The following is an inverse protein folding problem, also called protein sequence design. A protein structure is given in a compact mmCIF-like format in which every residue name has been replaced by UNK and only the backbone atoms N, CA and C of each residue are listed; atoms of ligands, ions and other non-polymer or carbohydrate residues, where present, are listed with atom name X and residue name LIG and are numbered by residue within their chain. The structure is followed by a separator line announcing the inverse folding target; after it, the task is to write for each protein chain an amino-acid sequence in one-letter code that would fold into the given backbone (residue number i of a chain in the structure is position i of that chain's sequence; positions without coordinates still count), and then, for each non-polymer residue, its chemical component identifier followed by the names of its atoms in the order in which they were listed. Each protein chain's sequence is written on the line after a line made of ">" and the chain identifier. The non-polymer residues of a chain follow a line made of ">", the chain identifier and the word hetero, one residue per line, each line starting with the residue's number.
data_IF_229926091796
#
_entry.id   IF_229926091796
#
_cell.length_a   1.000
_cell.length_b   1.000
_cell.length_c   1.000
_cell.angle_alpha   90.00
_cell.angle_beta   90.00
_cell.angle_gamma   90.00
#
_symmetry.space_group_name_H-M   'P 1'
#
loop_
_entity.id
_entity.type
_entity.pdbx_description
1 polymer ?
#
# COMPACT_ATOMS: atom_id res chain seq x y z
N UNK A 1 7.57 4.81 -16.62
CA UNK A 1 8.32 5.05 -15.98
C UNK A 1 8.44 5.42 -14.62
N UNK A 2 8.98 4.63 -13.75
CA UNK A 2 9.33 5.14 -12.29
C UNK A 2 10.32 5.57 -11.84
N UNK A 3 11.35 6.92 -11.25
CA UNK A 3 12.05 7.08 -10.58
C UNK A 3 12.08 6.83 -8.86
N UNK A 4 12.65 5.59 -8.23
CA UNK A 4 12.77 5.45 -7.25
C UNK A 4 13.84 6.55 -6.37
N UNK A 5 13.85 7.10 -5.46
CA UNK A 5 14.83 8.28 -5.27
C UNK A 5 15.03 8.41 -4.01
N UNK A 6 16.09 8.65 -3.27
CA UNK A 6 16.39 9.17 -1.70
C UNK A 6 15.29 10.43 -1.39
N UNK A 7 14.32 10.58 -0.69
CA UNK A 7 13.82 11.59 0.09
C UNK A 7 14.29 12.82 0.31
N UNK A 8 15.62 12.13 0.84
CA UNK A 8 16.74 12.85 1.51
C UNK A 8 17.13 13.76 0.03
N UNK A 9 17.00 14.95 -0.13
CA UNK A 9 17.60 16.06 -1.18
C UNK A 9 16.54 15.78 -2.47
N UNK A 10 15.15 15.15 -2.33
CA UNK A 10 14.57 15.44 -3.38
C UNK A 10 13.17 16.05 -3.49
N UNK A 11 13.45 17.35 -2.80
CA UNK A 11 11.95 18.02 -2.20
C UNK A 11 10.89 18.69 -3.70
N UNK A 12 11.46 18.55 -4.69
CA UNK A 12 10.54 19.34 -5.81
C UNK A 12 10.57 18.01 -7.12
N UNK A 13 9.48 18.28 -7.97
CA UNK A 13 9.77 17.28 -8.94
C UNK A 13 10.95 17.82 -10.06
N UNK A 14 11.26 18.84 -10.18
CA UNK A 14 12.45 19.55 -10.91
C UNK A 14 13.80 18.86 -10.05
N UNK A 15 13.93 18.72 -8.89
CA UNK A 15 14.80 18.23 -8.53
C UNK A 15 15.17 16.67 -8.37
N UNK A 16 13.81 16.13 -8.70
CA UNK A 16 13.38 14.59 -8.85
C UNK A 16 14.25 13.82 -10.47
N UNK A 17 13.41 14.88 -11.18
CA UNK A 17 13.81 14.64 -12.87
C UNK A 17 15.40 15.26 -12.73
N UNK A 18 16.27 15.82 -12.30
CA UNK A 18 17.95 16.17 -12.18
C UNK A 18 18.40 14.95 -11.79
N UNK A 19 18.08 14.31 -10.89
CA UNK A 19 18.58 12.86 -10.25
C UNK A 19 18.21 11.93 -11.68
N UNK A 20 17.02 11.87 -11.65
CA UNK A 20 16.78 10.45 -13.01
C UNK A 20 17.19 10.97 -14.04
N UNK A 21 17.55 12.22 -14.18
CA UNK A 21 19.15 12.11 -15.61
C UNK A 21 20.13 12.21 -15.11
N UNK A 22 20.37 12.23 -14.26
CA UNK A 22 21.93 12.06 -13.61
C UNK A 22 22.44 10.29 -13.32
N UNK A 23 21.09 9.65 -12.87
CA UNK A 23 21.22 7.83 -13.05
C UNK A 23 21.32 8.18 -14.29
N UNK A 24 20.46 8.78 -15.70
CA UNK A 24 20.82 7.80 -17.23
C UNK A 24 22.22 8.34 -17.56
N UNK A 25 22.68 9.47 -17.54
CA UNK A 25 23.91 10.19 -17.73
C UNK A 25 24.84 9.49 -17.10
N UNK A 26 25.25 8.97 -16.28
CA UNK A 26 26.70 8.85 -15.33
C UNK A 26 26.33 7.38 -15.29
N UNK A 27 27.82 7.03 -15.56
CA UNK A 27 28.15 5.09 -15.73
C UNK A 27 29.03 4.76 -14.28
N UNK A 28 29.22 6.01 -13.62
CA UNK A 28 30.21 5.13 -12.35
C UNK A 28 29.17 4.88 -11.00
N UNK A 29 28.90 3.27 -10.97
CA UNK A 29 27.71 3.46 -9.70
C UNK A 29 28.68 3.12 -8.51
N UNK A 30 27.78 4.39 -7.62
CA UNK A 30 27.97 4.45 -6.12
C UNK A 30 27.57 3.05 -5.73
N UNK A 31 27.50 2.51 -4.55
CA UNK A 31 26.99 1.46 -3.75
C UNK A 31 25.69 2.08 -3.56
N UNK A 32 24.82 0.91 -3.73
CA UNK A 32 23.11 1.68 -3.54
C UNK A 32 22.96 1.72 -2.16
N UNK A 33 21.81 2.98 -1.77
CA UNK A 33 21.65 2.83 -0.32
C UNK A 33 21.03 1.09 0.06
N UNK A 34 21.06 0.76 1.88
CA UNK A 34 20.68 -0.20 1.97
C UNK A 34 18.67 -0.25 1.66
N UNK A 35 18.54 1.07 1.78
CA UNK A 35 16.85 0.66 1.92
C UNK A 35 16.51 0.45 0.17
N UNK A 36 17.28 1.13 -1.21
CA UNK A 36 17.36 0.87 -2.30
C UNK A 36 17.56 -0.79 -2.43
N UNK A 37 18.59 -1.34 -1.79
CA UNK A 37 18.53 -2.80 -1.90
C UNK A 37 17.78 -3.80 -1.64
N UNK A 38 16.73 -3.17 -0.35
CA UNK A 38 16.12 -4.04 -0.09
C UNK A 38 14.61 -3.92 -1.10
N UNK A 39 14.21 -2.78 -1.30
CA UNK A 39 13.19 -2.83 -2.68
C UNK A 39 13.50 -3.64 -3.63
N UNK A 40 15.23 -3.70 -4.21
CA UNK A 40 15.19 -4.55 -5.21
C UNK A 40 14.98 -6.02 -4.82
N UNK A 41 15.56 -6.25 -3.36
CA UNK A 41 14.94 -7.79 -2.89
C UNK A 41 13.39 -8.24 -2.92
N UNK A 42 12.88 -7.07 -2.98
CA UNK A 42 11.41 -7.53 -2.37
C UNK A 42 11.05 -8.07 -4.23
N UNK A 43 10.92 -6.91 -5.23
CA UNK A 43 10.57 -6.83 -6.35
C UNK A 43 11.19 -8.28 -6.98
N UNK A 44 12.05 -8.82 -6.59
CA UNK A 44 12.59 -10.29 -7.59
C UNK A 44 11.95 -11.25 -6.25
N UNK A 45 11.55 -11.57 -5.21
CA UNK A 45 10.81 -12.19 -4.48
C UNK A 45 9.27 -12.34 -4.97
N UNK A 46 8.72 -11.44 -5.31
CA UNK A 46 7.36 -11.11 -6.04
C UNK A 46 7.55 -10.86 -7.36
N UNK A 47 6.79 -11.70 -7.73
CA UNK A 47 6.32 -11.42 -9.56
C UNK A 47 5.51 -10.34 -9.54
N UNK A 48 5.88 -9.12 -10.32
CA UNK A 48 4.74 -8.09 -9.69
C UNK A 48 4.94 -7.43 -11.35
N UNK A 49 4.34 -5.94 -11.54
CA UNK A 49 3.75 -5.83 -12.38
C UNK A 49 5.31 -4.62 -12.45
N UNK A 50 6.40 -4.70 -11.89
CA UNK A 50 7.19 -3.35 -12.02
C UNK A 50 8.75 -4.39 -12.35
N UNK A 51 9.51 -4.16 -12.97
CA UNK A 51 11.12 -4.18 -13.22
C UNK A 51 11.87 -3.39 -13.23
N UNK A 52 12.83 -3.53 -12.68
CA UNK A 52 14.41 -3.08 -12.76
C UNK A 52 15.08 -2.78 -13.85
N UNK A 53 15.28 -1.35 -14.30
CA UNK A 53 15.18 -1.14 -15.74
C UNK A 53 17.35 -1.05 -16.20
N UNK A 54 18.01 -0.67 -14.92
CA UNK A 54 19.08 -0.95 -15.01
C UNK A 54 20.26 -1.04 -13.22
N UNK A 55 21.11 -1.79 -13.18
CA UNK A 55 21.48 -1.73 -11.52
C UNK A 55 21.29 -0.65 -10.97
N UNK A 56 20.79 -0.85 -9.34
CA UNK A 56 20.93 0.38 -8.49
C UNK A 56 21.99 1.03 -8.29
N UNK A 57 21.63 2.32 -8.13
CA UNK A 57 23.18 2.73 -7.28
C UNK A 57 22.74 3.78 -5.84
N UNK A 58 23.52 4.48 -4.98
CA UNK A 58 23.02 5.39 -4.24
C UNK A 58 22.50 6.42 -4.48
N UNK A 59 21.96 6.43 -6.01
CA UNK A 59 21.44 7.87 -5.85
C UNK A 59 19.51 7.27 -6.27
N UNK A 60 19.89 5.84 -6.27
CA UNK A 60 18.34 5.42 -6.57
C UNK A 60 17.98 4.47 -7.42
N UNK A 61 16.94 4.23 -8.31
CA UNK A 61 16.44 2.87 -8.33
C UNK A 61 15.45 3.79 -9.83
N UNK A 62 15.42 2.91 -10.86
CA UNK A 62 14.73 2.53 -12.28
C UNK A 62 13.88 1.79 -12.45
N UNK A 63 12.65 2.04 -12.16
CA UNK A 63 11.44 0.89 -12.22
C UNK A 63 10.71 1.05 -13.49
N UNK A 64 10.27 0.04 -14.47
CA UNK A 64 9.50 0.12 -15.61
C UNK A 64 8.52 -0.71 -14.92
N UNK A 65 7.23 0.03 -15.60
CA UNK A 65 6.02 -0.47 -15.89
C UNK A 65 5.94 -1.91 -17.16
N UNK A 66 5.53 -3.01 -16.05
CA UNK A 66 5.52 -4.06 -17.64
C UNK A 66 3.79 -4.34 -17.53
N UNK A 67 3.12 -3.82 -16.71
CA UNK A 67 1.49 -4.06 -16.71
C UNK A 67 1.11 -2.65 -17.61
N UNK A 68 0.46 -3.18 -18.95
CA UNK A 68 0.29 -2.02 -19.17
C UNK A 68 -0.99 -1.05 -18.67
N UNK A 69 -1.43 -0.95 -17.09
CA UNK A 69 -1.80 -0.38 -16.00
C UNK A 69 -0.75 0.39 -15.40
N UNK A 70 -0.88 1.90 -15.18
CA UNK A 70 -0.21 2.58 -14.76
C UNK A 70 -0.25 2.29 -13.32
N UNK A 71 -1.50 2.53 -13.22
CA UNK A 71 -2.09 2.72 -11.54
C UNK A 71 -1.72 1.35 -10.79
N UNK A 72 -1.84 0.20 -11.35
CA UNK A 72 -0.86 -1.09 -10.16
C UNK A 72 0.48 -0.56 -10.36
N UNK A 73 1.20 -0.58 -11.45
CA UNK A 73 2.72 0.54 -11.40
C UNK A 73 3.09 1.04 -10.36
N UNK A 74 2.12 2.15 -10.63
CA UNK A 74 2.35 3.43 -9.10
C UNK A 74 1.99 2.89 -7.95
N UNK A 75 0.95 1.87 -7.79
CA UNK A 75 0.58 1.14 -6.18
C UNK A 75 1.65 0.59 -5.50
N UNK A 76 1.84 -0.08 -6.59
CA UNK A 76 3.15 -1.09 -6.07
C UNK A 76 4.19 -0.50 -5.85
N UNK A 77 4.71 0.41 -6.93
CA UNK A 77 5.84 1.57 -6.52
C UNK A 77 5.98 2.37 -4.74
N UNK A 78 4.82 2.58 -4.60
CA UNK A 78 4.64 3.30 -3.27
C UNK A 78 4.07 2.77 -2.36
N UNK A 79 3.89 1.38 -2.09
CA UNK A 79 3.76 -0.06 -1.40
C UNK A 79 5.57 0.07 -1.14
N UNK A 80 5.85 -0.63 -1.66
CA UNK A 80 7.53 -0.84 -1.54
C UNK A 80 8.29 0.38 -0.70
N UNK A 81 7.59 1.47 -1.46
CA UNK A 81 8.19 2.73 -0.40
C UNK A 81 8.42 3.24 0.54
N UNK A 82 6.56 2.99 0.94
CA UNK A 82 5.66 3.94 1.83
C UNK A 82 6.73 4.22 3.13
N UNK A 83 7.31 3.08 3.34
CA UNK A 83 7.96 2.78 5.21
C UNK A 83 9.54 3.02 4.96
N UNK A 84 10.49 3.42 3.60
CA UNK A 84 11.58 3.90 3.13
C UNK A 84 12.14 5.06 3.31
N UNK A 85 12.09 5.75 3.39
CA UNK A 85 12.60 7.48 2.89
C UNK A 85 12.53 7.09 1.78
N UNK A 86 12.10 6.93 0.39
CA UNK A 86 11.71 6.95 -0.54
C UNK A 86 11.13 7.75 -1.14
N UNK A 87 11.30 8.88 -1.49
CA UNK A 87 10.57 9.49 -3.01
C UNK A 87 10.08 8.68 -4.26
N UNK A 88 8.56 8.40 -4.70
CA UNK A 88 8.70 7.66 -6.25
C UNK A 88 8.30 9.07 -7.28
N UNK A 89 9.03 9.42 -8.47
CA UNK A 89 8.50 10.16 -9.28
C UNK A 89 8.66 9.52 -10.42
N UNK A 90 7.45 10.02 -10.70
CA UNK A 90 6.64 9.31 -12.43
C UNK A 90 7.21 10.29 -13.39
N UNK A 91 8.33 9.52 -13.75
CA UNK A 91 8.97 10.05 -15.37
C UNK A 91 8.29 11.29 -16.33
N UNK A 92 7.14 10.53 -16.65
CA UNK A 92 6.19 10.92 -17.89
C UNK A 92 5.32 11.79 -17.72
N UNK A 93 4.97 11.70 -16.61
CA UNK A 93 3.85 12.47 -15.54
C UNK A 93 4.91 13.88 -15.08
N UNK A 94 5.53 13.86 -14.72
CA UNK A 94 6.67 14.39 -13.70
C UNK A 94 5.88 15.07 -12.51
N UNK A 95 5.51 14.17 -11.96
CA UNK A 95 4.69 14.05 -10.72
C UNK A 95 5.31 13.10 -9.70
N UNK A 96 6.03 13.72 -8.07
CA UNK A 96 6.34 13.64 -7.32
C UNK A 96 5.73 12.83 -6.22
N UNK A 97 5.47 11.72 -5.88
CA UNK A 97 4.95 11.70 -4.62
C UNK A 97 6.52 11.20 -3.15
N UNK A 98 6.43 12.73 -2.50
CA UNK A 98 7.47 12.19 -1.57
C UNK A 98 6.82 11.94 -0.08
N UNK A 99 7.37 11.16 0.59
CA UNK A 99 7.02 10.64 1.91
C UNK A 99 6.57 11.12 2.88
N UNK A 100 7.65 12.31 3.06
CA UNK A 100 7.78 13.15 3.60
C UNK A 100 6.28 14.41 3.96
N UNK A 101 5.76 14.32 3.07
CA UNK A 101 4.80 15.29 3.17
C UNK A 101 3.04 14.51 2.30
N UNK A 102 3.35 13.01 2.80
CA UNK A 102 2.16 12.11 2.44
C UNK A 102 1.41 12.38 3.56
N UNK A 103 0.31 12.68 3.34
CA UNK A 103 -0.59 11.91 4.80
C UNK A 103 -0.69 10.45 4.69
N UNK A 104 -0.63 8.97 6.28
CA UNK A 104 -0.56 8.29 6.31
C UNK A 104 -1.90 7.90 6.27
N UNK A 105 -2.51 7.69 5.25
CA UNK A 105 -3.87 7.51 5.28
C UNK A 105 -4.28 6.45 4.12
N UNK A 106 -4.58 5.59 4.41
CA UNK A 106 -5.21 4.40 2.98
C UNK A 106 -6.00 5.08 2.28
N UNK A 107 -5.75 4.85 1.03
CA UNK A 107 -6.82 4.96 -0.41
C UNK A 107 -7.21 3.93 -1.21
N UNK A 108 -8.27 3.69 -1.30
CA UNK A 108 -8.57 2.71 -1.98
C UNK A 108 -9.46 3.50 -3.52
N UNK A 109 -9.15 2.63 -4.82
CA UNK A 109 -9.78 3.53 -5.56
C UNK A 109 -9.70 2.35 -7.50
N UNK A 110 -10.89 1.57 -6.94
CA UNK A 110 -11.19 0.59 -7.58
C UNK A 110 -10.46 -1.16 -6.84
N UNK A 111 -9.71 -1.48 -7.65
CA UNK A 111 -8.87 -2.66 -7.08
C UNK A 111 -7.60 -2.51 -7.15
N UNK A 112 -7.37 -0.57 -6.67
CA UNK A 112 -6.09 0.09 -6.05
C UNK A 112 -6.06 0.41 -5.01
N UNK A 113 -5.23 0.10 -3.74
CA UNK A 113 -5.09 0.03 -2.37
C UNK A 113 -3.57 0.60 -2.68
N UNK A 114 -3.65 2.47 -2.10
CA UNK A 114 -2.40 3.25 -2.04
C UNK A 114 -1.99 3.13 -0.29
N UNK A 115 -0.99 3.01 0.00
CA UNK A 115 -0.83 3.12 1.54
C UNK A 115 -0.85 4.38 2.51
N UNK A 116 -0.52 5.82 1.41
CA UNK A 116 -0.32 7.00 1.85
C UNK A 116 -0.64 7.72 0.69
N UNK A 117 -0.98 9.00 0.94
CA UNK A 117 -1.68 10.31 0.03
C UNK A 117 -0.82 11.18 0.08
N UNK A 118 -0.85 11.57 -1.51
CA UNK A 118 0.09 12.88 -1.78
C UNK A 118 -1.03 13.99 -2.51
N UNK A 119 -0.51 14.99 -2.03
CA UNK A 119 -1.35 15.59 -3.33
C UNK A 119 -1.59 16.02 -4.64
N UNK A 120 -0.06 15.29 -5.68
CA UNK A 120 -0.37 14.39 -6.69
C UNK A 120 -0.72 13.18 -7.08
N UNK A 121 -1.29 12.79 -6.27
CA UNK A 121 -2.31 11.24 -6.22
C UNK A 121 -4.01 11.55 -6.12
N UNK A 122 -4.04 12.46 -5.01
CA UNK A 122 -5.36 12.97 -5.30
C UNK A 122 -5.71 13.94 -6.75
N UNK A 123 -4.40 14.15 -7.24
CA UNK A 123 -4.94 15.30 -8.62
C UNK A 123 -5.03 14.09 -9.48
N UNK A 124 -4.39 13.25 -9.54
CA UNK A 124 -4.48 11.94 -10.47
C UNK A 124 -5.70 11.05 -10.66
N UNK A 125 -6.19 10.66 -8.81
CA UNK A 125 -7.44 9.73 -8.73
C UNK A 125 -8.68 10.66 -9.08
N UNK A 126 -8.89 12.04 -9.06
CA UNK A 126 -10.34 13.09 -8.63
C UNK A 126 -9.80 13.95 -10.18
N UNK A 127 -9.41 13.49 -10.94
CA UNK A 127 -9.56 14.29 -12.67
C UNK A 127 -10.50 15.21 -12.81
N UNK A 128 -9.90 15.71 -13.92
CA UNK A 128 -10.71 17.44 -14.26
C UNK A 128 -12.32 16.79 -15.01
N UNK A 129 -12.06 16.08 -15.46
CA UNK A 129 -12.69 15.02 -16.11
C UNK A 129 -12.76 13.55 -15.92
N UNK A 130 -14.01 13.03 -15.33
CA UNK A 130 -14.10 12.05 -14.94
C UNK A 130 -15.01 11.06 -15.88
N UNK A 131 -14.84 9.75 -15.87
CA UNK A 131 -15.67 8.43 -16.43
C UNK A 131 -16.44 8.34 -15.32
N UNK A 132 -18.23 8.34 -15.90
CA UNK A 132 -19.14 7.99 -14.48
C UNK A 132 -18.94 6.75 -14.35
N UNK A 133 -18.06 5.60 -15.15
CA UNK A 133 -17.64 4.22 -14.53
C UNK A 133 -16.48 4.07 -13.92
N UNK A 134 -15.55 5.13 -13.78
CA UNK A 134 -14.58 5.66 -12.81
C UNK A 134 -14.89 5.14 -11.57
N UNK A 135 -13.80 4.43 -10.96
CA UNK A 135 -14.02 3.67 -9.37
C UNK A 135 -14.68 4.83 -8.64
N UNK A 136 -14.84 4.26 -7.67
CA UNK A 136 -15.06 5.27 -5.96
C UNK A 136 -13.56 5.50 -5.32
N UNK A 137 -13.88 6.09 -4.76
CA UNK A 137 -12.29 6.16 -3.68
C UNK A 137 -12.99 6.42 -2.42
N UNK A 138 -12.75 5.71 -1.56
CA UNK A 138 -12.67 5.74 -0.39
C UNK A 138 -11.42 5.82 0.46
N UNK A 139 -10.96 6.91 0.80
CA UNK A 139 -9.99 7.15 2.22
C UNK A 139 -10.41 7.05 3.70
N UNK A 140 -9.81 6.18 4.39
CA UNK A 140 -10.05 5.72 5.74
C UNK A 140 -9.02 6.31 6.72
N UNK A 141 -9.55 7.21 7.93
CA UNK A 141 -8.50 7.24 9.25
C UNK A 141 -8.45 6.19 10.15
N UNK A 142 -9.84 5.70 9.81
CA UNK A 142 -10.29 4.41 11.17
C UNK A 142 -11.73 3.76 10.53
N UNK A 143 -12.58 3.04 11.38
CA UNK A 143 -13.85 2.50 11.01
C UNK A 143 -14.96 3.96 11.04
N UNK A 144 -14.59 4.65 11.59
CA UNK A 144 -15.78 5.47 12.28
C UNK A 144 -15.47 7.26 11.30
N UNK A 145 -14.34 7.18 11.01
CA UNK A 145 -14.05 8.17 9.81
C UNK A 145 -13.51 7.98 8.71
N UNK A 146 -14.27 8.47 7.58
CA UNK A 146 -13.84 8.20 6.30
C UNK A 146 -14.51 9.12 5.18
N UNK A 147 -13.98 9.33 4.29
CA UNK A 147 -14.33 10.16 3.07
C UNK A 147 -14.34 8.92 2.08
N UNK A 148 -15.51 9.58 1.10
CA UNK A 148 -16.02 8.63 -0.26
C UNK A 148 -16.37 9.26 -1.29
N UNK A 149 -15.64 9.64 -2.22
CA UNK A 149 -15.80 9.92 -3.18
C UNK A 149 -16.59 9.04 -4.51
N UNK A 150 -17.68 9.79 -5.50
CA UNK A 150 -17.32 8.73 -6.52
C UNK A 150 -18.25 9.92 -7.36
N UNK A 151 -18.41 9.64 -8.83
CA UNK A 151 -19.07 10.09 -10.24
C UNK A 151 -20.37 9.75 -10.06
N UNK A 152 -20.84 11.24 -10.40
CA UNK A 152 -22.42 10.91 -10.63
C UNK A 152 -22.53 11.58 -12.04
N UNK A 153 -24.23 10.90 -12.69
CA UNK A 153 -23.86 11.96 -14.22
C UNK A 153 -23.86 13.08 -14.30
N UNK A 154 -23.99 13.88 -15.43
CA UNK A 154 -23.70 15.45 -15.42
C UNK A 154 -22.20 15.79 -14.60
N UNK A 155 -21.46 15.11 -15.11
CA UNK A 155 -20.05 15.15 -14.71
C UNK A 155 -19.94 16.55 -12.65
N UNK A 156 -20.95 15.67 -11.82
CA UNK A 156 -21.22 16.09 -10.71
C UNK A 156 -20.39 15.03 -10.22
N UNK A 157 -19.59 15.25 -8.82
CA UNK A 157 -18.57 14.49 -7.93
C UNK A 157 -19.55 14.39 -6.63
N UNK A 158 -20.25 13.48 -5.83
CA UNK A 158 -20.55 13.26 -4.76
C UNK A 158 -19.42 13.10 -3.84
N UNK A 159 -19.49 13.68 -2.62
CA UNK A 159 -18.02 13.38 -2.01
C UNK A 159 -19.20 13.27 -0.41
N UNK A 160 -19.09 12.05 0.28
CA UNK A 160 -19.31 11.85 1.24
C UNK A 160 -18.41 11.33 2.69
N UNK A 161 -18.49 11.90 3.51
CA UNK A 161 -18.35 11.99 5.03
C UNK A 161 -18.84 11.14 6.24
N UNK A 162 -18.37 10.00 6.78
CA UNK A 162 -18.95 9.52 7.98
C UNK A 162 -17.56 10.10 8.90
N UNK A 163 -18.58 10.77 9.99
CA UNK A 163 -17.74 10.71 11.59
C UNK A 163 -18.62 10.42 12.52
N UNK A 164 -18.42 9.68 13.10
CA UNK A 164 -18.91 9.17 14.50
C UNK A 164 -20.61 8.61 13.99
N UNK A 165 -20.96 7.99 13.18
CA UNK A 165 -22.34 7.67 13.08
C UNK A 165 -22.88 8.77 12.43
N UNK A 166 -22.42 9.65 11.76
CA UNK A 166 -23.01 10.93 11.45
C UNK A 166 -22.39 10.56 10.05
N UNK A 167 -23.30 10.77 8.80
CA UNK A 167 -23.32 11.00 7.25
C UNK A 167 -23.54 12.13 6.99
N UNK A 168 -22.68 13.15 6.31
CA UNK A 168 -22.88 14.32 5.43
C UNK A 168 -22.14 14.28 4.11
N UNK A 169 -22.85 15.02 3.17
CA UNK A 169 -22.86 14.94 2.04
C UNK A 169 -22.49 16.17 1.26
N UNK A 170 -21.60 15.87 -0.25
CA UNK A 170 -21.33 17.35 -0.48
C UNK A 170 -21.64 16.97 -2.14
N UNK A 171 -22.49 17.31 -3.31
CA UNK A 171 -22.46 17.59 -4.25
C UNK A 171 -21.88 18.73 -5.37
N UNK A 172 -20.97 18.61 -5.99
CA UNK A 172 -20.18 19.57 -6.76
C UNK A 172 -19.56 19.51 -7.98
N UNK A 173 -19.80 20.07 -9.06
CA UNK A 173 -18.98 19.76 -10.48
C UNK A 173 -17.47 20.45 -10.09
N UNK A 174 -17.21 21.28 -9.35
CA UNK A 174 -16.38 21.70 -8.80
C UNK A 174 -14.59 20.36 -8.57
N UNK A 175 -14.07 19.87 -9.48
CA UNK A 175 -12.99 19.04 -9.20
C UNK A 175 -11.94 19.30 -8.46
N UNK A 176 -11.74 20.92 -8.50
CA UNK A 176 -10.52 21.55 -8.06
C UNK A 176 -11.16 21.62 -6.20
N UNK A 177 -12.48 21.91 -5.99
CA UNK A 177 -12.90 21.90 -4.92
C UNK A 177 -12.71 20.19 -3.93
N UNK A 178 -13.25 19.36 -4.87
CA UNK A 178 -13.44 18.08 -4.87
C UNK A 178 -12.10 17.85 -4.05
N UNK A 179 -10.60 17.97 -4.76
CA UNK A 179 -9.60 17.47 -4.67
C UNK A 179 -8.42 18.44 -3.24
N UNK A 180 -9.33 19.49 -3.29
CA UNK A 180 -8.70 20.65 -1.60
C UNK A 180 -9.90 19.74 -0.65
N UNK A 181 -10.36 19.92 -0.75
CA UNK A 181 -11.85 18.83 0.28
C UNK A 181 -10.97 17.39 0.58
N UNK A 182 -10.77 16.28 -0.22
CA UNK A 182 -9.87 15.33 -0.40
C UNK A 182 -8.11 15.81 1.01
N UNK A 183 -7.63 16.44 0.11
CA UNK A 183 -6.10 16.71 0.58
C UNK A 183 -6.30 17.20 1.75
N UNK A 184 -7.40 18.21 2.43
CA UNK A 184 -7.32 18.67 3.90
C UNK A 184 -7.91 18.02 4.70
N UNK A 185 -8.71 16.72 4.06
CA UNK A 185 -9.74 15.85 4.96
C UNK A 185 -8.41 14.47 5.52
N UNK A 186 -7.64 14.56 4.47
CA UNK A 186 -6.52 13.59 4.93
C UNK A 186 -5.90 14.04 5.27
N UNK A 187 -4.95 15.55 6.04
CA UNK A 187 -4.26 15.86 6.75
C UNK A 187 -4.72 16.31 7.83
N UNK A 188 -6.55 16.09 8.08
CA UNK A 188 -7.20 16.47 9.80
C UNK A 188 -6.68 18.33 9.73
N UNK A 189 -6.93 18.71 8.30
CA UNK A 189 -7.00 20.22 8.09
C UNK A 189 -8.64 20.59 8.91
N UNK A 190 -8.74 21.25 9.36
CA UNK A 190 -10.35 21.65 9.77
C UNK A 190 -11.29 22.39 8.68
N UNK A 191 -10.47 23.23 7.67
CA UNK A 191 -10.50 23.63 6.94
C UNK A 191 -11.89 23.19 5.80
N UNK A 192 -12.01 21.84 5.92
CA UNK A 192 -13.04 21.18 4.93
C UNK A 192 -13.89 21.21 5.66
N UNK A 193 -13.79 20.97 6.68
CA UNK A 193 -15.53 21.07 7.24
C UNK A 193 -15.94 22.25 7.74
N UNK A 194 -15.17 23.19 8.19
CA UNK A 194 -15.42 24.44 8.72
C UNK A 194 -16.15 25.32 7.25
N UNK A 195 -15.72 25.38 6.06
CA UNK A 195 -15.85 26.24 4.89
C UNK A 195 -16.75 25.52 3.96
N UNK A 196 -17.19 24.47 4.49
CA UNK A 196 -18.21 23.95 3.12
C UNK A 196 -19.49 23.49 4.10
N UNK A 197 -20.70 23.59 3.47
CA UNK A 197 -22.13 23.76 4.05
C UNK A 197 -22.71 22.49 3.45
N UNK A 198 -21.94 21.02 4.13
CA UNK A 198 -22.18 19.96 4.56
C UNK A 198 -23.58 19.36 4.28
N UNK A 199 -24.52 18.73 3.61
CA UNK A 199 -26.11 18.36 3.85
C UNK A 199 -25.82 17.06 4.63
N UNK A 200 -26.44 17.09 5.63
CA UNK A 200 -27.22 15.54 6.05
C UNK A 200 -27.57 14.94 5.63
N UNK A 201 -27.13 13.25 5.40
CA UNK A 201 -27.57 12.32 4.82
C UNK A 201 -27.56 11.09 5.52
N UNK A 202 -28.74 10.05 4.66
CA UNK A 202 -28.32 8.62 5.74
C UNK A 202 -27.51 7.73 4.88
N UNK A 203 -26.94 7.21 5.69
CA UNK A 203 -26.20 6.00 5.17
C UNK A 203 -26.18 5.57 3.56
N UNK A 204 -25.35 5.47 2.99
CA UNK A 204 -25.22 4.90 0.97
C UNK A 204 -26.07 3.45 1.34
N UNK A 205 -27.08 3.17 0.74
CA UNK A 205 -26.79 1.59 0.75
C UNK A 205 -26.12 0.75 0.11
N UNK A 206 -25.54 0.17 0.93
CA UNK A 206 -24.53 -0.51 0.85
C UNK A 206 -23.12 -0.33 1.64
N UNK A 207 -22.85 0.30 2.05
CA UNK A 207 -21.71 0.77 3.11
C UNK A 207 -22.08 -0.24 4.10
N UNK A 208 -21.53 -1.52 3.32
CA UNK A 208 -20.98 -2.41 4.33
C UNK A 208 -19.98 -1.99 4.90
N UNK A 209 -19.45 -1.68 6.24
CA UNK A 209 -17.94 -1.30 6.92
C UNK A 209 -17.28 -1.84 6.17
N UNK A 210 -16.44 -0.96 5.38
CA UNK A 210 -15.09 -1.49 5.30
C UNK A 210 -14.37 -2.63 6.21
N UNK A 211 -14.86 -4.02 6.03
CA UNK A 211 -14.02 -4.81 6.80
C UNK A 211 -12.59 -4.67 6.60
N UNK A 212 -12.20 -4.82 8.10
CA UNK A 212 -10.85 -4.57 8.07
C UNK A 212 -9.81 -5.65 8.07
N UNK A 213 -9.37 -5.71 6.43
CA UNK A 213 -8.67 -6.97 5.76
C UNK A 213 -7.42 -6.98 6.34
N UNK A 214 -6.48 -6.09 7.46
CA UNK A 214 -6.08 -5.77 8.30
C UNK A 214 -6.53 -6.40 9.80
N UNK A 215 -7.19 -6.16 10.64
CA UNK A 215 -8.09 -7.27 11.31
C UNK A 215 -8.07 -8.36 11.29
N UNK A 216 -8.85 -8.60 10.29
CA UNK A 216 -9.28 -9.55 9.55
C UNK A 216 -7.93 -11.04 9.39
N UNK A 217 -6.91 -10.24 8.70
CA UNK A 217 -5.76 -10.56 8.64
C UNK A 217 -5.09 -10.91 9.82
N UNK A 218 -4.94 -9.97 10.72
CA UNK A 218 -4.52 -10.31 12.40
C UNK A 218 -5.35 -11.21 12.99
N UNK A 219 -6.50 -10.84 13.09
CA UNK A 219 -7.53 -12.15 13.84
C UNK A 219 -6.84 -13.43 13.40
N UNK A 220 -6.63 -13.63 11.74
CA UNK A 220 -6.23 -15.22 10.97
C UNK A 220 -4.90 -15.38 11.59
N UNK A 221 -3.74 -14.16 11.53
CA UNK A 221 -2.79 -14.56 12.51
C UNK A 221 -2.41 -14.91 14.02
N UNK A 222 -4.00 -14.12 14.62
CA UNK A 222 -3.59 -14.54 16.09
C UNK A 222 -4.60 -15.76 16.26
N UNK A 223 -4.71 -16.75 15.33
CA UNK A 223 -5.66 -17.73 15.32
C UNK A 223 -4.37 -18.76 15.17
N UNK A 224 -3.72 -18.51 13.72
CA UNK A 224 -2.81 -19.39 13.17
C UNK A 224 -1.40 -18.90 14.26
N UNK A 225 -1.04 -18.10 15.09
CA UNK A 225 -0.36 -18.27 16.07
C UNK A 225 -0.92 -19.25 17.90
N UNK A 226 -2.21 -18.86 17.95
CA UNK A 226 -2.86 -19.76 18.63
C UNK A 226 -2.41 -21.20 18.40
N UNK A 227 -3.09 -21.30 16.92
CA UNK A 227 -2.37 -22.79 16.27
C UNK A 227 -1.11 -23.70 16.71
N UNK A 228 -0.03 -22.57 16.68
CA UNK A 228 0.77 -22.71 16.58
C UNK A 228 1.67 -22.98 17.86
N UNK A 229 1.34 -22.00 18.86
CA UNK A 229 1.44 -22.47 20.37
C UNK A 229 0.34 -24.00 20.84
N UNK A 230 -0.15 -24.09 20.00
CA UNK A 230 -0.91 -25.58 20.35
C UNK A 230 -0.03 -26.93 19.95
N UNK A 231 0.72 -26.57 18.60
CA UNK A 231 1.70 -27.55 18.43
C UNK A 231 2.96 -27.50 18.85
N UNK A 232 2.68 -26.49 19.33
CA UNK A 232 4.13 -26.25 20.42
C UNK A 232 4.46 -26.87 21.70
N UNK A 233 2.32 -26.65 22.20
CA UNK A 233 2.02 -27.61 23.31
C UNK A 233 2.01 -29.36 23.53
N UNK A 234 1.74 -29.71 21.88
CA UNK A 234 2.17 -31.37 21.54
C UNK A 234 4.20 -31.35 22.24
N UNK A 235 4.25 -31.54 23.44
CA UNK A 235 5.74 -32.06 23.77
C UNK A 235 5.87 -32.85 22.67
N UNK A 236 6.92 -31.98 22.00
CA UNK A 236 7.94 -32.75 21.16
C UNK A 236 9.03 -33.49 21.91
N UNK A 237 9.26 -33.43 22.96
CA UNK A 237 9.90 -33.80 23.94
C UNK A 237 8.90 -35.65 24.13
N UNK A 238 8.10 -35.30 24.56
CA UNK A 238 7.01 -36.58 24.93
C UNK A 238 6.81 -37.44 23.39
N UNK A 239 7.12 -36.76 22.11
CA UNK A 239 6.34 -37.44 21.07
C UNK A 239 8.27 -38.53 20.49
N UNK A 240 9.24 -37.76 21.18
CA UNK A 240 10.26 -38.34 20.71
C UNK A 240 11.01 -39.00 22.24
N UNK A 241 10.37 -39.17 22.78
CA UNK A 241 10.79 -40.07 24.38
C UNK A 241 9.92 -41.47 23.81
N UNK A 242 8.76 -41.79 23.15
CA UNK A 242 8.01 -42.56 22.66
C UNK A 242 8.58 -43.08 21.85
N UNK A 243 9.08 -42.48 20.56
CA UNK A 243 10.11 -42.96 19.44
C UNK A 243 11.36 -43.40 19.94
N UNK A 244 12.12 -42.95 21.14
CA UNK A 244 12.82 -43.54 21.45
C UNK A 244 12.79 -45.18 22.36
N UNK A 245 11.76 -44.91 22.93
CA UNK A 245 11.23 -45.98 23.94
C UNK A 245 10.66 -46.86 22.73
N UNK A 246 9.97 -46.59 21.61
CA UNK A 246 9.55 -47.90 20.57
C UNK A 246 11.02 -48.35 19.67
N UNK A 247 12.05 -47.30 19.63
CA UNK A 247 13.32 -47.55 18.65
C UNK A 247 14.16 -48.76 19.90
N UNK A 248 14.22 -48.90 20.99
CA UNK A 248 14.84 -49.56 22.30
C UNK A 248 13.82 -50.73 21.79
N UNK A 249 12.34 -50.78 21.61
CA UNK A 249 11.59 -52.01 21.83
C UNK A 249 12.21 -52.97 20.62
N UNK A 250 12.35 -52.20 19.94
CA UNK A 250 12.67 -53.04 18.36
C UNK A 250 14.06 -53.93 18.23
N UNK A 251 15.37 -53.11 19.21
CA UNK A 251 16.53 -53.43 19.03
C UNK A 251 16.16 -54.63 20.37
N UNK A 252 15.73 -54.88 21.24
CA UNK A 252 15.34 -55.49 22.38
C UNK A 252 15.05 -56.78 21.59
N UNK A 253 14.39 -56.62 20.80
CA UNK A 253 13.74 -58.75 19.81
C UNK A 253 14.88 -59.24 20.27
N UNK A 254 15.19 -60.40 20.69
CA UNK A 254 15.78 -61.39 20.77
C UNK A 254 15.52 -62.36 19.29
N UNK A 255 16.53 -61.95 18.19
CA UNK A 255 16.86 -62.76 17.51
C UNK A 255 16.75 -64.61 17.90
N UNK A 256 15.92 -65.40 17.53
CA UNK A 256 16.49 -66.64 18.28
C UNK A 256 17.56 -67.30 16.99
N UNK A 257 18.65 -67.55 17.96
CA UNK A 257 19.74 -68.09 17.79
C UNK A 257 18.80 -69.86 16.80
N UNK A 258 19.60 -69.65 15.22
CA UNK A 258 18.99 -70.60 14.39
C UNK A 258 20.52 -71.67 14.80
N UNK A 259 20.36 -72.74 15.33
CA UNK A 259 21.27 -73.93 15.48
C UNK A 259 21.43 -74.56 14.13
N UNK A 260 22.86 -74.82 13.55
CA UNK A 260 23.03 -75.79 12.67
C UNK A 260 23.96 -77.05 12.85
#
# INVERSE_FOLDING_TARGET
>A
MFAVLPAAGTGSPEQAFGQYRAILEHSEPTAPLPVVGIVVAQLRRQAGPLSVVRPPDGRGLLLEVESGDHLTGLCTALRLTATRDLAVFEVDARRLHHPRTAARVPVKAGPHSFPTVTEPLVDLLIPNTRDIDGPALTLAHDRDTQLHIRQLPDDILELTHHTAGEHFRLLTDDARLARKVTWSWARHDSWWHEAISWQPCDPPAGDAPVTDEAAALLAELEELRAEVDGLEALDIGAAMNELDALTQSVLDIDIPDLDF
#
